data_IF_236021072473
#
_entry.id   IF_236021072473
#
_cell.length_a   1.000
_cell.length_b   1.000
_cell.length_c   1.000
_cell.angle_alpha   90.00
_cell.angle_beta   90.00
_cell.angle_gamma   90.00
#
_symmetry.space_group_name_H-M   'P 1'
#
loop_
_entity.id
_entity.type
_entity.pdbx_description
1 polymer ?
#
# COMPACT_ATOMS: atom_id res chain seq x y z
N UNK A 1 6.00 2.30 -3.75
CA UNK A 1 5.61 1.03 -4.37
C UNK A 1 6.97 0.34 -4.93
N UNK A 2 6.56 -1.05 -4.24
CA UNK A 2 7.96 -2.03 -4.81
C UNK A 2 7.43 -3.41 -4.91
N UNK A 3 8.07 -4.03 -5.15
CA UNK A 3 7.92 -5.48 -5.89
C UNK A 3 8.05 -6.33 -4.41
N UNK A 4 7.84 -6.44 -4.02
CA UNK A 4 8.08 -7.88 -2.76
C UNK A 4 7.67 -9.35 -3.02
N UNK A 5 8.74 -10.08 -2.95
CA UNK A 5 8.07 -11.32 -3.59
C UNK A 5 7.19 -11.73 -5.01
N UNK A 6 7.48 -10.89 -6.14
CA UNK A 6 6.32 -10.93 -6.94
C UNK A 6 4.88 -10.19 -6.95
N UNK A 7 4.85 -9.61 -5.62
CA UNK A 7 3.77 -8.91 -5.16
C UNK A 7 3.86 -7.33 -5.15
N UNK A 8 2.78 -6.69 -6.07
CA UNK A 8 3.19 -5.21 -5.65
C UNK A 8 2.60 -4.54 -4.70
N UNK A 9 3.86 -4.28 -3.89
CA UNK A 9 3.20 -3.78 -2.42
C UNK A 9 3.51 -1.71 -2.30
N UNK A 10 2.63 -1.33 -1.61
CA UNK A 10 2.55 -0.05 -1.36
C UNK A 10 3.17 -0.18 0.47
N UNK A 11 4.17 1.11 0.47
CA UNK A 11 4.53 1.56 1.84
C UNK A 11 3.65 2.02 2.86
N UNK A 12 4.03 1.45 4.29
CA UNK A 12 3.06 2.78 5.25
C UNK A 12 2.80 4.07 4.76
N UNK A 13 3.94 4.52 4.23
CA UNK A 13 3.65 6.31 4.21
C UNK A 13 3.17 6.65 3.03
N UNK A 14 3.26 5.75 1.75
CA UNK A 14 2.52 5.74 0.88
C UNK A 14 1.12 6.04 0.81
N UNK A 15 0.42 4.87 1.63
CA UNK A 15 -0.76 4.59 2.40
C UNK A 15 -1.36 5.72 3.30
N UNK A 16 -0.47 6.56 4.17
CA UNK A 16 -0.74 7.73 4.97
C UNK A 16 -1.24 8.70 4.06
N UNK A 17 -0.73 8.92 2.91
CA UNK A 17 -0.49 9.97 1.82
C UNK A 17 -2.26 10.05 1.33
N UNK A 18 -2.72 8.99 0.71
CA UNK A 18 -3.78 8.62 0.23
C UNK A 18 -4.95 8.02 0.73
N UNK A 19 -4.97 7.73 2.71
CA UNK A 19 -5.55 7.30 3.43
C UNK A 19 -5.59 7.46 4.96
N UNK A 20 -5.98 8.06 5.62
CA UNK A 20 -5.82 8.61 7.03
C UNK A 20 -5.86 7.19 8.15
N UNK A 21 -4.62 7.29 9.09
CA UNK A 21 -4.06 6.39 9.69
C UNK A 21 -5.03 5.64 10.47
N UNK A 22 -5.92 6.52 10.98
CA UNK A 22 -7.28 6.07 12.13
C UNK A 22 -8.00 5.19 11.04
N UNK A 23 -8.14 4.88 9.47
CA UNK A 23 -9.13 4.03 8.70
C UNK A 23 -8.38 2.97 8.20
N UNK A 24 -6.70 3.22 7.73
CA UNK A 24 -6.13 2.02 7.73
C UNK A 24 -5.98 1.43 9.10
N UNK A 25 -5.38 1.82 10.24
CA UNK A 25 -5.96 0.83 11.69
C UNK A 25 -7.13 0.10 11.86
N UNK A 26 -8.21 0.29 11.29
CA UNK A 26 -9.64 0.38 11.06
C UNK A 26 -9.92 -0.76 9.67
N UNK A 27 -8.91 -1.11 8.79
CA UNK A 27 -8.95 -2.06 7.87
C UNK A 27 -8.08 -3.59 8.15
N UNK A 28 -7.20 -2.68 9.06
CA UNK A 28 -6.13 -3.33 9.28
C UNK A 28 -6.98 -5.19 10.89
N UNK A 29 -7.60 -3.62 11.44
CA UNK A 29 -8.38 -4.90 12.53
C UNK A 29 -9.51 -5.48 12.21
N UNK A 30 -9.86 -5.18 11.05
CA UNK A 30 -10.87 -5.87 10.36
C UNK A 30 -10.25 -7.49 8.90
N UNK A 31 -8.79 -7.31 9.14
CA UNK A 31 -8.18 -8.10 7.99
C UNK A 31 -8.81 -8.22 7.04
N UNK A 32 -8.66 -6.73 6.38
CA UNK A 32 -9.34 -6.46 5.01
C UNK A 32 -7.93 -6.24 4.24
N UNK A 33 -7.09 -5.76 5.01
CA UNK A 33 -5.76 -5.11 3.55
C UNK A 33 -4.35 -6.41 3.85
N UNK A 34 -3.83 -7.35 3.24
CA UNK A 34 -3.34 -8.09 3.19
C UNK A 34 -1.90 -7.06 3.44
N UNK A 35 -1.42 -7.61 4.43
CA UNK A 35 0.49 -7.14 5.19
C UNK A 35 1.34 -8.37 4.86
N UNK A 36 1.86 -7.96 3.03
CA UNK A 36 2.84 -8.66 3.17
C UNK A 36 4.20 -8.79 3.69
N UNK A 37 4.84 -7.69 4.65
CA UNK A 37 5.76 -7.52 5.61
C UNK A 37 5.45 -6.82 6.93
N UNK A 38 5.41 -7.02 7.91
CA UNK A 38 4.94 -6.02 9.13
C UNK A 38 6.41 -5.42 9.11
N UNK A 39 7.05 -5.08 8.61
CA UNK A 39 8.03 -4.56 8.78
C UNK A 39 8.86 -4.64 10.54
N UNK A 40 9.47 -4.16 10.54
CA UNK A 40 10.34 -4.10 11.84
C UNK A 40 11.76 -2.99 12.65
N UNK A 41 11.70 -1.66 11.83
CA UNK A 41 12.75 -1.03 12.01
C UNK A 41 12.92 0.13 11.33
N UNK A 42 13.53 1.03 11.53
CA UNK A 42 14.39 2.76 10.97
C UNK A 42 13.97 2.64 9.26
N UNK A 43 14.70 1.50 8.76
CA UNK A 43 14.91 1.24 7.33
C UNK A 43 13.94 -0.05 6.79
N UNK A 44 13.10 -0.70 7.60
CA UNK A 44 12.05 -1.64 6.96
C UNK A 44 10.25 -1.17 6.91
N UNK A 45 10.24 -0.28 6.51
CA UNK A 45 8.57 -0.21 6.49
C UNK A 45 7.81 -1.46 6.06
N UNK A 46 6.36 -1.50 6.39
CA UNK A 46 5.17 -2.20 6.26
C UNK A 46 5.05 -1.79 5.04
N UNK A 47 4.82 -3.21 4.57
CA UNK A 47 4.33 -3.35 3.09
C UNK A 47 3.09 -4.19 2.97
N UNK A 48 2.22 -3.30 2.26
CA UNK A 48 0.49 -4.38 1.86
C UNK A 48 0.37 -4.12 0.49
N UNK A 49 -0.14 -5.46 0.60
CA UNK A 49 -0.40 -5.53 -1.21
C UNK A 49 -1.29 -4.37 -1.83
N UNK A 50 -1.06 -3.99 -2.75
CA UNK A 50 -1.78 -2.97 -3.65
C UNK A 50 -3.11 -3.76 -4.23
N UNK A 51 -3.44 -5.22 -4.55
CA UNK A 51 -4.20 -6.18 -4.81
C UNK A 51 -5.95 -6.03 -4.03
N UNK A 52 -4.74 -6.03 -2.58
CA UNK A 52 -5.78 -6.03 -1.11
C UNK A 52 -6.41 -4.55 -0.84
N UNK A 53 -6.06 -3.43 -1.57
CA UNK A 53 -7.07 -1.77 -1.00
C UNK A 53 -8.04 -1.84 -1.71
N UNK A 54 -8.97 -1.33 -1.11
CA UNK A 54 -10.23 -0.77 -1.73
C UNK A 54 -10.05 0.09 -2.87
N UNK A 55 -11.09 0.05 -3.85
CA UNK A 55 -10.89 0.44 -5.21
C UNK A 55 -10.55 1.82 -5.09
N UNK A 56 -11.57 2.76 -4.23
CA UNK A 56 -11.58 3.83 -3.77
C UNK A 56 -10.21 4.39 -3.41
N UNK A 57 -9.10 3.15 -2.52
CA UNK A 57 -7.71 3.68 -2.33
C UNK A 57 -7.07 3.64 -3.88
N UNK A 58 -7.08 2.78 -4.43
CA UNK A 58 -6.62 2.71 -5.95
C UNK A 58 -6.53 3.70 -6.57
N UNK A 59 -7.97 3.84 -6.83
CA UNK A 59 -7.79 5.09 -7.64
C UNK A 59 -7.26 6.00 -7.28
N UNK A 60 -7.43 7.13 -5.62
CA UNK A 60 -7.00 8.22 -4.91
C UNK A 60 -5.25 7.72 -4.86
N UNK A 61 -4.51 6.51 -4.99
CA UNK A 61 -3.33 6.44 -5.14
C UNK A 61 -2.99 6.87 -7.22
N UNK A 62 -3.98 6.20 -7.87
CA UNK A 62 -3.73 6.40 -9.36
C UNK A 62 -3.72 7.87 -9.66
N UNK A 63 -4.57 8.80 -8.84
CA UNK A 63 -4.92 10.00 -9.18
C UNK A 63 -3.57 11.01 -8.46
N UNK A 64 -2.80 10.46 -7.98
CA UNK A 64 -1.81 11.03 -6.99
C UNK A 64 -0.02 10.79 -7.54
N UNK A 65 0.03 9.74 -7.65
CA UNK A 65 0.95 9.25 -8.03
C UNK A 65 0.97 8.66 -9.51
N UNK A 66 -0.04 8.25 -10.34
CA UNK A 66 -0.19 7.86 -11.46
C UNK A 66 -0.24 6.45 -11.21
N UNK A 67 -0.33 5.80 -12.94
CA UNK A 67 -0.54 4.47 -12.71
C UNK A 67 0.47 3.33 -12.58
N UNK A 68 0.28 2.48 -11.71
CA UNK A 68 1.18 1.75 -11.20
C UNK A 68 1.73 1.16 -11.72
N UNK A 69 1.05 0.48 -12.99
CA UNK A 69 2.32 -0.56 -14.28
C UNK A 69 3.10 0.49 -14.91
N UNK A 70 2.80 1.98 -15.38
CA UNK A 70 3.43 2.54 -15.94
C UNK A 70 4.97 3.29 -15.35
N UNK A 71 4.39 3.36 -14.16
CA UNK A 71 5.74 3.58 -12.57
C UNK A 71 7.10 2.53 -13.24
N UNK A 72 6.06 1.32 -13.13
CA UNK A 72 7.29 -0.17 -13.04
C UNK A 72 7.90 -0.57 -14.74
N UNK A 73 7.31 -0.23 -15.80
CA UNK A 73 8.03 -0.55 -16.80
C UNK A 73 9.03 0.00 -17.50
N UNK A 74 9.89 1.42 -16.73
CA UNK A 74 10.82 1.49 -16.80
C UNK A 74 12.39 1.00 -16.00
#
# INVERSE_FOLDING_TARGET
MEYFDNILCVTYKELLDIMPKGTLNSQLSREKLDVVSRGGGENNPALYAYSSLPEKYKKRWVERHGEPEKQMRQ
#
